data_IF_885169619110
#
_entry.id   IF_885169619110
#
_cell.length_a   1.000
_cell.length_b   1.000
_cell.length_c   1.000
_cell.angle_alpha   90.00
_cell.angle_beta   90.00
_cell.angle_gamma   90.00
#
_symmetry.space_group_name_H-M   'P 1'
#
loop_
_entity.id
_entity.type
_entity.pdbx_description
1 polymer ?
#
# COMPACT_ATOMS: atom_id res chain seq x y z
N UNK A 1 69.33 -22.29 -26.53
CA UNK A 1 67.91 -22.05 -27.54
C UNK A 1 66.67 -22.31 -26.89
N UNK A 2 66.24 -21.54 -25.57
CA UNK A 2 65.05 -21.53 -25.10
C UNK A 2 65.19 -20.23 -23.84
N UNK A 3 65.45 -19.34 -24.04
CA UNK A 3 65.08 -17.47 -23.69
C UNK A 3 64.47 -16.39 -23.88
N UNK A 4 63.80 -17.07 -24.93
CA UNK A 4 63.76 -15.32 -25.99
C UNK A 4 61.39 -15.58 -26.09
N UNK A 5 60.92 -16.31 -25.30
CA UNK A 5 59.53 -16.63 -24.93
C UNK A 5 59.35 -15.85 -24.19
N UNK A 6 59.86 -16.39 -23.22
CA UNK A 6 59.03 -16.09 -21.93
C UNK A 6 58.92 -14.46 -21.13
N UNK A 7 59.74 -13.25 -22.01
CA UNK A 7 59.77 -11.83 -22.07
C UNK A 7 58.91 -11.29 -22.97
N UNK A 8 58.12 -11.81 -23.89
CA UNK A 8 57.45 -11.43 -25.10
C UNK A 8 55.86 -11.70 -24.34
N UNK A 9 55.63 -12.87 -24.26
CA UNK A 9 54.24 -13.20 -22.76
C UNK A 9 54.30 -12.00 -21.72
N UNK A 10 55.23 -11.49 -21.04
CA UNK A 10 54.86 -10.71 -20.03
C UNK A 10 54.67 -8.59 -20.57
N UNK A 11 55.45 -8.46 -21.67
CA UNK A 11 55.24 -7.29 -22.05
C UNK A 11 53.43 -7.31 -22.06
N UNK A 12 52.93 -8.15 -22.98
CA UNK A 12 51.51 -8.21 -23.85
C UNK A 12 50.61 -8.19 -22.36
N UNK A 13 50.80 -8.76 -21.13
CA UNK A 13 50.12 -8.79 -20.17
C UNK A 13 50.07 -7.15 -19.33
N UNK A 14 51.11 -7.03 -19.79
CA UNK A 14 50.85 -5.55 -18.93
C UNK A 14 50.79 -4.30 -19.63
N UNK A 15 50.65 -4.47 -21.50
CA UNK A 15 49.65 -3.65 -21.88
C UNK A 15 47.94 -4.05 -22.07
N UNK A 16 47.86 -5.34 -21.66
CA UNK A 16 46.31 -5.50 -21.15
C UNK A 16 46.04 -4.72 -20.09
N UNK A 17 46.79 -4.71 -18.74
CA UNK A 17 46.53 -4.96 -17.53
C UNK A 17 46.17 -2.78 -17.72
N UNK A 18 47.11 -2.38 -18.59
CA UNK A 18 47.03 -0.68 -18.80
C UNK A 18 45.27 -0.21 -19.68
N UNK A 19 45.27 -1.24 -20.40
CA UNK A 19 43.76 -0.82 -21.08
C UNK A 19 42.89 -0.94 -20.74
N UNK A 20 42.65 -2.01 -19.36
CA UNK A 20 41.49 -1.97 -18.52
C UNK A 20 41.35 -1.04 -17.52
N UNK A 21 41.97 0.15 -17.40
CA UNK A 21 42.03 0.75 -16.38
C UNK A 21 41.23 2.18 -17.11
N UNK A 22 41.23 2.09 -18.05
CA UNK A 22 40.18 3.23 -19.15
C UNK A 22 38.55 2.73 -18.97
N UNK A 23 37.87 3.72 -18.54
CA UNK A 23 36.63 3.66 -18.87
C UNK A 23 35.87 2.85 -17.60
N UNK A 24 35.44 3.74 -16.58
CA UNK A 24 34.53 4.13 -15.95
C UNK A 24 34.82 5.67 -15.14
N UNK A 25 34.04 6.92 -15.38
CA UNK A 25 34.49 7.92 -14.65
C UNK A 25 33.72 7.94 -13.23
N UNK A 26 34.80 7.26 -12.36
CA UNK A 26 34.10 7.78 -10.93
C UNK A 26 33.88 8.57 -10.41
N UNK A 27 32.26 8.64 -10.14
CA UNK A 27 31.64 9.69 -9.62
C UNK A 27 32.09 10.22 -8.33
N UNK A 28 32.60 11.44 -8.31
CA UNK A 28 32.88 12.15 -7.17
C UNK A 28 31.82 12.29 -6.44
N UNK A 29 31.73 11.54 -5.34
CA UNK A 29 31.07 11.77 -4.30
C UNK A 29 30.52 13.74 -3.99
N UNK A 30 29.53 14.42 -4.30
CA UNK A 30 29.42 15.46 -4.11
C UNK A 30 30.16 15.76 -2.43
N UNK A 31 30.68 16.60 -2.09
CA UNK A 31 31.47 16.81 -1.30
C UNK A 31 30.54 18.39 -0.22
N UNK A 32 29.31 17.97 0.32
CA UNK A 32 28.83 18.60 1.11
C UNK A 32 29.13 18.62 2.56
N UNK A 33 29.41 19.88 2.86
CA UNK A 33 30.03 20.02 4.38
C UNK A 33 28.41 20.31 5.46
N UNK A 34 27.94 18.95 5.25
CA UNK A 34 26.98 19.02 6.75
C UNK A 34 27.26 17.39 6.92
N UNK A 35 27.61 17.12 8.37
CA UNK A 35 27.41 16.18 8.70
C UNK A 35 26.11 15.36 9.44
N UNK A 36 25.47 15.44 8.36
CA UNK A 36 24.54 14.30 8.25
C UNK A 36 24.57 12.77 9.02
N UNK A 37 24.19 12.66 10.76
CA UNK A 37 24.96 11.61 11.55
C UNK A 37 24.43 10.42 10.65
N UNK A 38 25.00 9.53 10.80
CA UNK A 38 25.36 8.07 9.69
C UNK A 38 24.06 7.62 9.91
N UNK A 39 23.18 7.07 10.68
CA UNK A 39 22.06 6.68 11.25
C UNK A 39 20.55 7.22 10.13
N UNK A 40 20.87 8.22 9.65
CA UNK A 40 20.06 8.95 9.00
C UNK A 40 20.00 8.50 7.83
N UNK A 41 20.90 7.07 7.06
CA UNK A 41 20.87 5.90 5.87
C UNK A 41 21.15 4.95 6.71
N UNK A 42 19.57 4.83 7.08
CA UNK A 42 19.48 3.04 7.79
C UNK A 42 19.01 2.10 6.43
N UNK A 43 20.55 1.93 5.84
CA UNK A 43 20.61 1.00 4.69
C UNK A 43 20.46 -0.16 5.21
N UNK A 44 19.53 -0.51 5.00
CA UNK A 44 19.66 -2.75 5.59
C UNK A 44 21.04 -3.05 5.31
N UNK A 45 21.71 -4.39 5.53
CA UNK A 45 22.75 -4.76 5.39
C UNK A 45 22.91 -5.14 3.63
N UNK A 46 21.81 -5.24 3.06
CA UNK A 46 21.28 -5.22 1.62
C UNK A 46 21.55 -3.92 0.62
N UNK A 47 21.53 -2.90 1.23
CA UNK A 47 21.95 -1.68 0.25
C UNK A 47 20.25 -0.89 0.24
N UNK A 48 19.16 -1.47 0.94
CA UNK A 48 17.97 -1.30 0.40
C UNK A 48 17.37 0.58 1.52
N UNK A 49 17.06 1.34 0.87
CA UNK A 49 16.42 2.58 1.56
C UNK A 49 15.49 2.51 1.82
N UNK A 50 15.22 1.96 3.27
CA UNK A 50 14.32 1.74 4.13
C UNK A 50 13.08 2.38 4.43
N UNK A 51 13.48 3.81 4.44
CA UNK A 51 12.64 5.31 4.03
C UNK A 51 11.54 5.05 3.55
N UNK A 52 11.71 4.36 1.88
CA UNK A 52 10.54 4.23 1.04
C UNK A 52 9.80 3.48 1.30
N UNK A 53 9.80 2.85 2.14
CA UNK A 53 8.87 1.65 2.97
C UNK A 53 7.59 1.77 3.89
N UNK A 54 8.62 2.80 4.22
CA UNK A 54 7.92 3.02 5.96
C UNK A 54 6.20 4.04 5.83
N UNK A 55 6.85 5.20 4.86
CA UNK A 55 5.17 5.65 4.40
C UNK A 55 4.42 5.06 4.09
N UNK A 56 4.21 4.23 2.64
CA UNK A 56 3.23 3.49 2.58
C UNK A 56 2.83 2.40 3.85
N UNK A 57 3.70 1.71 4.56
CA UNK A 57 3.16 0.96 5.73
C UNK A 57 2.33 1.79 6.85
N UNK A 58 3.05 2.64 7.08
CA UNK A 58 2.22 3.84 8.39
C UNK A 58 0.84 4.07 7.04
N UNK A 59 0.69 4.09 6.43
CA UNK A 59 -0.58 4.92 5.70
C UNK A 59 -1.56 3.41 6.17
N UNK A 60 -1.35 2.35 5.62
CA UNK A 60 -1.32 1.54 5.17
C UNK A 60 -2.22 0.84 6.64
N UNK A 61 -1.28 0.96 7.79
CA UNK A 61 -1.65 1.00 9.32
C UNK A 61 -2.45 1.37 10.00
N UNK A 62 -2.60 2.97 9.66
CA UNK A 62 -3.33 4.17 9.90
C UNK A 62 -4.94 3.95 9.17
N UNK A 63 -4.98 3.31 8.05
CA UNK A 63 -6.14 2.80 7.61
C UNK A 63 -6.88 1.75 7.75
N UNK A 64 -6.21 0.76 8.42
CA UNK A 64 -6.56 -0.10 9.45
C UNK A 64 -7.32 0.06 10.61
N UNK A 65 -6.42 0.84 11.44
CA UNK A 65 -6.62 1.45 12.68
C UNK A 65 -8.21 2.22 12.09
N UNK A 66 -8.28 3.32 11.82
CA UNK A 66 -9.46 4.06 11.23
C UNK A 66 -10.62 3.43 11.10
N UNK A 67 -10.45 2.57 9.48
CA UNK A 67 -11.15 1.38 9.67
C UNK A 67 -11.44 0.61 10.17
N UNK A 68 -11.07 -0.11 11.14
CA UNK A 68 -11.60 -1.23 12.43
C UNK A 68 -12.08 -0.60 13.27
N UNK A 69 -11.52 0.51 13.56
CA UNK A 69 -12.58 1.15 15.09
C UNK A 69 -13.89 1.68 14.76
N UNK A 70 -14.07 2.43 13.29
CA UNK A 70 -15.39 2.90 12.84
C UNK A 70 -15.89 1.98 12.74
N UNK A 71 -15.10 0.74 12.04
CA UNK A 71 -16.58 -0.66 11.89
C UNK A 71 -16.51 -1.17 13.49
N UNK A 72 -15.70 -0.94 14.57
CA UNK A 72 -16.20 -1.41 15.74
C UNK A 72 -17.40 -0.56 16.53
N UNK A 73 -16.98 0.62 16.16
CA UNK A 73 -18.02 1.08 17.26
C UNK A 73 -19.58 1.62 16.19
N UNK A 74 -19.78 1.42 15.28
CA UNK A 74 -20.98 1.49 14.66
C UNK A 74 -21.76 0.21 13.92
N UNK A 75 -20.54 -0.71 13.46
CA UNK A 75 -21.22 -1.89 12.83
C UNK A 75 -21.25 -1.93 11.54
N UNK A 76 -20.64 -0.55 10.91
CA UNK A 76 -21.50 -0.27 9.56
C UNK A 76 -19.53 0.07 8.85
N UNK A 77 -19.85 -0.42 7.77
CA UNK A 77 -18.56 0.48 6.96
C UNK A 77 -19.23 2.25 6.07
N UNK A 78 -18.45 2.80 6.75
CA UNK A 78 -18.97 4.26 5.97
C UNK A 78 -18.93 4.44 4.50
N UNK A 79 -19.82 5.19 4.23
CA UNK A 79 -19.72 5.45 2.43
C UNK A 79 -18.42 5.85 1.78
N UNK A 80 -17.71 7.16 2.74
CA UNK A 80 -16.84 7.79 2.48
C UNK A 80 -15.38 6.51 2.62
N UNK A 81 -15.37 5.35 3.57
CA UNK A 81 -14.06 4.44 3.35
C UNK A 81 -14.70 3.81 1.27
N UNK A 82 -16.18 3.15 1.27
CA UNK A 82 -16.39 2.75 0.45
C UNK A 82 -15.94 3.54 -0.97
N UNK A 83 -16.08 4.94 -1.00
CA UNK A 83 -16.14 5.82 -2.20
C UNK A 83 -14.12 6.19 -2.07
N UNK A 84 -13.78 6.16 -1.06
CA UNK A 84 -11.93 5.92 -0.86
C UNK A 84 -11.80 5.03 -1.50
N UNK A 85 -11.98 3.38 -1.58
CA UNK A 85 -11.65 2.24 -2.19
C UNK A 85 -11.71 2.39 -3.90
N UNK A 86 -13.35 2.68 -4.47
CA UNK A 86 -13.65 3.14 -5.69
C UNK A 86 -12.55 4.13 -6.25
N UNK A 87 -12.25 4.87 -5.60
CA UNK A 87 -11.33 6.22 -6.34
C UNK A 87 -9.91 5.76 -6.51
N UNK A 88 -9.15 5.23 -5.09
CA UNK A 88 -7.95 4.63 -5.52
C UNK A 88 -7.66 2.97 -6.70
N UNK A 89 -9.43 2.63 -6.97
CA UNK A 89 -9.48 1.32 -8.08
C UNK A 89 -9.45 2.38 -9.55
N UNK A 90 -9.94 3.19 -9.29
CA UNK A 90 -10.07 4.03 -10.57
C UNK A 90 -8.80 4.94 -10.86
N UNK A 91 -8.27 5.13 -10.05
CA UNK A 91 -6.97 5.65 -10.21
C UNK A 91 -5.63 5.17 -11.11
N UNK A 92 -5.52 3.74 -9.99
CA UNK A 92 -4.94 2.62 -10.85
C UNK A 92 -5.01 2.35 -12.21
N UNK A 93 -6.50 1.78 -12.35
CA UNK A 93 -7.04 1.73 -13.81
C UNK A 93 -6.75 2.51 -14.78
N UNK A 94 -7.14 3.82 -14.35
CA UNK A 94 -6.76 4.75 -15.26
C UNK A 94 -5.33 5.29 -15.41
N UNK A 95 -4.14 4.92 -14.63
CA UNK A 95 -2.79 5.02 -14.73
C UNK A 95 -2.29 3.66 -15.37
N UNK A 96 -2.98 2.83 -15.95
CA UNK A 96 -2.37 1.82 -16.14
C UNK A 96 -2.67 2.09 -17.98
N UNK A 97 -4.11 2.77 -18.00
CA UNK A 97 -4.29 3.15 -19.25
C UNK A 97 -3.45 3.95 -19.76
N UNK A 98 -3.49 4.99 -19.08
CA UNK A 98 -2.18 6.07 -19.95
C UNK A 98 -1.03 5.78 -19.91
N UNK A 99 -0.26 5.18 -19.23
CA UNK A 99 1.00 4.60 -18.73
C UNK A 99 1.76 3.75 -20.16
N UNK A 100 0.28 3.22 -20.55
CA UNK A 100 0.97 1.93 -21.17
C UNK A 100 2.02 0.93 -20.97
N UNK A 101 2.70 0.92 -19.35
CA UNK A 101 3.26 -0.10 -18.65
C UNK A 101 2.77 -0.99 -18.94
N UNK A 102 3.36 -2.73 -18.54
CA UNK A 102 2.59 -3.81 -17.87
C UNK A 102 2.82 -3.72 -16.36
N UNK A 103 1.63 -3.20 -15.37
CA UNK A 103 2.19 -2.65 -14.42
C UNK A 103 1.02 -3.92 -13.53
N UNK A 104 0.08 -4.15 -14.80
CA UNK A 104 -0.70 -5.93 -13.78
C UNK A 104 -0.53 -6.40 -14.12
N UNK A 105 -0.23 -7.36 -12.91
CA UNK A 105 0.39 -8.89 -12.90
C UNK A 105 -0.31 -9.69 -13.90
N UNK A 106 -0.30 -11.10 -14.31
CA UNK A 106 -0.45 -11.96 -15.40
C UNK A 106 -1.80 -11.82 -16.61
N UNK A 107 -2.78 -12.31 -16.59
CA UNK A 107 -3.64 -12.25 -17.78
C UNK A 107 -4.24 -10.46 -17.29
N UNK A 108 -3.45 -9.51 -18.23
CA UNK A 108 -4.45 -8.01 -18.40
C UNK A 108 -5.58 -7.65 -18.30
N UNK A 109 -6.40 -8.27 -18.52
CA UNK A 109 -8.09 -8.31 -18.83
C UNK A 109 -8.26 -8.56 -17.77
N UNK A 110 -8.07 -9.87 -17.02
CA UNK A 110 -8.66 -9.92 -15.53
C UNK A 110 -8.51 -8.96 -14.19
N UNK A 111 -6.74 -8.06 -14.50
CA UNK A 111 -6.98 -7.53 -13.64
C UNK A 111 -7.49 -5.85 -13.86
N UNK A 112 -8.16 -5.55 -15.55
CA UNK A 112 -8.76 -4.91 -15.78
C UNK A 112 -10.28 -4.66 -14.97
N UNK A 113 -10.52 -6.07 -15.16
CA UNK A 113 -12.46 -6.75 -14.29
C UNK A 113 -12.36 -6.29 -13.06
N UNK A 114 -11.00 -6.85 -12.16
CA UNK A 114 -11.12 -6.61 -10.83
C UNK A 114 -11.11 -5.30 -10.45
N UNK A 115 -10.61 -4.48 -11.17
CA UNK A 115 -10.23 -2.92 -10.86
C UNK A 115 -11.69 -2.24 -11.13
N UNK A 116 -12.07 -2.55 -12.26
CA UNK A 116 -13.53 -2.21 -12.75
C UNK A 116 -14.62 -2.44 -11.63
N UNK A 117 -14.70 -3.60 -10.82
CA UNK A 117 -15.56 -3.87 -9.48
C UNK A 117 -16.33 -2.89 -9.11
N UNK A 118 -15.49 -2.04 -8.52
CA UNK A 118 -15.96 -1.01 -7.35
C UNK A 118 -16.84 -0.18 -8.52
N UNK A 119 -16.31 0.07 -9.43
CA UNK A 119 -17.26 1.27 -10.38
C UNK A 119 -18.49 0.96 -10.97
N UNK A 120 -18.35 -0.38 -11.57
CA UNK A 120 -19.64 -1.74 -12.13
C UNK A 120 -20.57 -1.25 -11.24
N UNK A 121 -19.96 -1.69 -9.71
CA UNK A 121 -21.15 -1.52 -8.43
C UNK A 121 -21.55 -0.24 -8.19
N UNK A 122 -20.78 0.67 -8.38
CA UNK A 122 -21.15 2.08 -7.90
C UNK A 122 -22.33 2.93 -9.21
N UNK A 123 -22.18 2.34 -10.18
CA UNK A 123 -22.97 2.58 -11.42
C UNK A 123 -24.60 1.95 -11.05
N UNK A 124 -23.96 0.42 -10.81
CA UNK A 124 -25.56 0.20 -10.26
C UNK A 124 -26.09 0.54 -9.37
N UNK A 125 -25.41 1.35 -8.41
CA UNK A 125 -26.48 1.68 -7.37
C UNK A 125 -27.58 3.56 -8.28
N UNK A 126 -25.83 3.90 -8.76
CA UNK A 126 -26.60 5.21 -9.26
C UNK A 126 -28.28 4.98 -10.52
N UNK A 127 -28.32 4.09 -11.12
CA UNK A 127 -29.22 3.27 -11.66
C UNK A 127 -30.53 2.69 -10.91
N UNK A 128 -30.05 2.53 -9.67
CA UNK A 128 -30.79 1.74 -9.05
C UNK A 128 -32.05 2.90 -7.98
N UNK A 129 -33.28 3.01 -8.09
CA UNK A 129 -34.42 3.87 -8.04
C UNK A 129 -34.91 3.35 -6.66
N UNK A 130 -34.51 4.29 -5.71
CA UNK A 130 -35.14 4.53 -4.87
C UNK A 130 -36.25 4.18 -3.92
N UNK A 131 -37.30 4.53 -5.26
CA UNK A 131 -38.65 4.13 -5.39
C UNK A 131 -39.27 2.87 -5.20
N UNK A 132 -38.55 1.94 -5.43
CA UNK A 132 -38.86 0.63 -5.48
C UNK A 132 -37.88 -0.11 -4.09
N UNK A 133 -38.58 0.22 -3.12
CA UNK A 133 -37.79 -1.00 -2.50
C UNK A 133 -38.55 -2.35 -1.99
N UNK A 134 -38.12 -2.97 -2.72
CA UNK A 134 -37.90 -4.61 -2.31
C UNK A 134 -36.86 -4.48 -1.30
N UNK A 135 -36.74 -5.45 -0.01
CA UNK A 135 -36.07 -6.08 0.67
C UNK A 135 -35.24 -6.75 0.05
N UNK A 136 -35.36 -7.58 -1.08
CA UNK A 136 -34.36 -8.75 -1.76
C UNK A 136 -33.61 -7.85 -2.55
N UNK A 137 -33.82 -6.96 -3.18
CA UNK A 137 -32.93 -6.01 -3.94
C UNK A 137 -31.88 -5.47 -3.14
N UNK A 138 -32.16 -4.66 -2.51
CA UNK A 138 -31.56 -3.96 -1.31
C UNK A 138 -30.42 -4.79 -0.78
N UNK A 139 -30.25 -5.92 -0.34
CA UNK A 139 -29.94 -7.19 0.30
C UNK A 139 -29.29 -7.35 -0.85
N UNK A 140 -29.34 -7.38 -2.28
CA UNK A 140 -28.88 -8.18 -3.03
C UNK A 140 -27.27 -6.82 -3.53
N UNK A 141 -27.83 -5.72 -3.62
CA UNK A 141 -26.80 -4.54 -4.24
C UNK A 141 -25.57 -4.54 -2.97
N UNK A 142 -26.14 -4.89 -1.33
CA UNK A 142 -25.23 -4.65 -0.36
C UNK A 142 -24.27 -6.32 -0.44
N UNK A 143 -24.91 -6.90 -0.83
CA UNK A 143 -23.79 -8.24 -1.35
C UNK A 143 -23.20 -7.95 -2.07
N UNK A 144 -23.15 -7.72 -3.54
CA UNK A 144 -22.42 -7.02 -4.59
C UNK A 144 -21.21 -6.15 -4.06
N UNK A 145 -21.76 -5.46 -3.61
CA UNK A 145 -20.77 -4.04 -2.98
C UNK A 145 -20.05 -4.78 -1.64
N UNK A 146 -20.07 -5.62 -0.47
CA UNK A 146 -19.20 -6.42 -0.03
C UNK A 146 -18.42 -7.16 -0.80
N UNK A 147 -18.85 -7.89 -1.80
CA UNK A 147 -17.63 -8.93 -2.76
C UNK A 147 -16.88 -8.21 -3.80
N UNK A 148 -17.42 -6.50 -3.90
CA UNK A 148 -16.76 -6.45 -5.09
C UNK A 148 -15.94 -5.42 -4.09
N UNK A 149 -15.84 -4.96 -3.03
CA UNK A 149 -14.96 -4.54 -1.97
C UNK A 149 -13.19 -5.15 -1.74
N UNK A 150 -14.52 -6.77 -1.18
CA UNK A 150 -13.56 -7.80 -0.47
C UNK A 150 -12.45 -8.08 -1.35
N UNK A 151 -13.13 -7.69 -3.28
CA UNK A 151 -12.08 -8.43 -4.05
C UNK A 151 -11.09 -7.62 -4.50
N UNK A 152 -11.51 -6.43 -4.76
CA UNK A 152 -10.79 -5.31 -5.05
C UNK A 152 -9.68 -4.93 -4.67
N UNK A 153 -9.79 -4.39 -3.07
CA UNK A 153 -8.93 -4.25 -2.29
C UNK A 153 -7.79 -4.79 -1.72
N UNK A 154 -7.71 -6.17 -2.02
CA UNK A 154 -6.25 -6.84 -2.22
C UNK A 154 -5.85 -6.50 -3.44
N UNK A 155 -6.48 -6.43 -4.38
CA UNK A 155 -5.60 -6.24 -5.60
C UNK A 155 -5.40 -4.99 -5.92
N UNK A 156 -5.87 -3.86 -5.43
CA UNK A 156 -5.26 -2.63 -5.51
C UNK A 156 -4.15 -2.43 -4.45
N UNK A 157 -4.59 -2.82 -3.30
CA UNK A 157 -3.19 -3.07 -2.35
C UNK A 157 -1.87 -3.42 -2.82
N UNK A 158 -2.08 -4.74 -3.41
CA UNK A 158 -1.22 -5.56 -4.28
C UNK A 158 -0.50 -4.78 -5.16
N UNK A 159 -1.34 -4.61 -6.18
CA UNK A 159 -0.91 -3.33 -7.54
C UNK A 159 -0.29 -2.02 -6.77
N UNK A 160 -0.39 -1.51 -6.27
CA UNK A 160 -0.19 -0.41 -5.60
C UNK A 160 1.12 -0.40 -4.92
N UNK A 161 1.53 -1.44 -4.15
CA UNK A 161 2.73 -1.94 -3.80
C UNK A 161 4.00 -2.52 -4.49
N UNK A 162 3.31 -3.46 -5.27
CA UNK A 162 4.09 -3.64 -6.66
C UNK A 162 4.38 -2.71 -7.30
N UNK A 163 3.75 -1.67 -7.79
CA UNK A 163 4.16 -0.16 -8.36
C UNK A 163 5.19 0.49 -7.65
N UNK A 164 4.50 0.85 -6.21
CA UNK A 164 5.79 2.06 -5.55
C UNK A 164 6.65 1.27 -5.37
N UNK A 165 6.86 0.64 -4.79
CA UNK A 165 8.09 -0.46 -3.98
C UNK A 165 7.90 -1.95 -4.03
N UNK A 166 8.25 -2.68 -5.65
CA UNK A 166 8.35 -3.86 -6.13
C UNK A 166 9.23 -4.48 -5.32
N UNK A 167 10.10 -4.21 -4.37
CA UNK A 167 10.77 -4.54 -3.19
C UNK A 167 10.08 -5.58 -1.80
N UNK A 168 8.99 -5.51 -1.83
CA UNK A 168 8.35 -5.33 -0.97
C UNK A 168 8.01 -7.50 -1.19
N UNK A 169 7.79 -7.47 -2.88
CA UNK A 169 7.45 -8.70 -2.97
C UNK A 169 8.62 -9.55 -3.07
N UNK A 170 10.29 -8.95 -2.88
CA UNK A 170 11.30 -9.66 -2.55
C UNK A 170 11.50 -10.07 -0.90
N UNK A 171 10.67 -9.62 0.05
CA UNK A 171 10.89 -9.78 1.45
C UNK A 171 10.74 -11.10 1.77
N UNK A 172 11.81 -11.47 3.17
CA UNK A 172 11.41 -12.90 3.54
C UNK A 172 10.29 -12.66 3.98
N UNK A 173 9.58 -14.27 3.65
CA UNK A 173 8.31 -14.84 4.39
C UNK A 173 8.41 -14.10 5.83
N UNK A 174 9.52 -14.17 6.62
CA UNK A 174 9.01 -13.63 8.31
C UNK A 174 8.73 -12.80 8.23
N UNK A 175 9.44 -11.50 7.28
CA UNK A 175 9.08 -10.13 7.41
C UNK A 175 7.74 -10.02 6.92
N UNK A 176 7.19 -10.40 5.86
CA UNK A 176 6.00 -10.68 5.39
C UNK A 176 4.97 -11.20 6.62
N UNK A 177 4.83 -12.14 7.38
CA UNK A 177 4.41 -12.22 8.21
C UNK A 177 4.30 -11.30 10.00
N UNK A 178 5.39 -10.56 9.84
CA UNK A 178 5.43 -10.28 10.84
C UNK A 178 5.11 -8.50 10.52
N UNK A 179 4.45 -8.09 9.08
CA UNK A 179 4.12 -6.90 8.55
C UNK A 179 2.19 -7.23 9.05
N UNK A 180 2.30 -7.90 8.39
CA UNK A 180 0.54 -8.69 8.04
C UNK A 180 0.33 -8.96 9.75
N UNK A 181 1.31 -9.41 10.64
CA UNK A 181 0.93 -9.34 12.17
C UNK A 181 0.68 -8.07 13.02
N UNK A 182 1.49 -7.18 12.50
CA UNK A 182 1.13 -5.41 13.07
C UNK A 182 -0.26 -5.52 12.43
N UNK A 183 -0.56 -5.46 10.99
CA UNK A 183 -1.47 -5.16 11.09
C UNK A 183 -2.63 -5.62 11.50
N UNK A 184 -2.71 -7.16 11.22
CA UNK A 184 -3.92 -7.41 11.94
C UNK A 184 -4.00 -7.41 13.78
N UNK A 185 -2.58 -6.90 14.18
CA UNK A 185 -2.67 -6.10 15.67
C UNK A 185 -3.42 -4.91 16.12
N UNK A 186 -2.87 -4.16 15.13
CA UNK A 186 -3.41 -2.90 15.31
C UNK A 186 -4.66 -2.53 14.67
N UNK A 187 -5.81 -3.42 13.48
CA UNK A 187 -6.62 -3.61 13.48
C UNK A 187 -7.58 -4.06 14.53
N UNK A 188 -7.34 -4.65 15.15
CA UNK A 188 -7.35 -5.88 16.41
C UNK A 188 -7.87 -4.75 17.73
N UNK A 189 -6.81 -3.59 17.81
CA UNK A 189 -6.87 -3.25 19.16
C UNK A 189 -8.26 -1.85 18.16
N UNK A 190 -7.75 -1.46 17.31
CA UNK A 190 -8.81 -0.23 16.87
C UNK A 190 -10.03 -0.93 17.13
N UNK A 191 -10.97 -2.66 16.40
CA UNK A 191 -12.05 -2.47 16.64
C UNK A 191 -12.52 -3.20 18.16
N UNK A 192 -11.73 -3.47 18.88
CA UNK A 192 -11.37 -3.75 20.11
C UNK A 192 -11.98 -2.18 20.87
N UNK A 193 -11.51 -1.25 20.80
CA UNK A 193 -11.53 -0.02 21.54
C UNK A 193 -12.81 1.18 20.60
N UNK A 194 -12.90 0.45 19.48
CA UNK A 194 -14.26 0.91 18.82
C UNK A 194 -15.64 0.54 19.59
N UNK A 195 -15.55 -0.70 19.90
CA UNK A 195 -16.80 -1.70 20.55
C UNK A 195 -16.80 -0.79 21.84
N UNK A 196 -15.94 -0.54 22.63
CA UNK A 196 -15.64 -0.07 23.92
C UNK A 196 -15.52 1.23 23.88
N UNK A 197 -15.85 2.33 23.07
CA UNK A 197 -15.57 3.59 22.92
C UNK A 197 -16.11 4.78 23.91
N UNK A 198 -17.00 4.08 24.37
CA UNK A 198 -16.62 4.77 26.06
C UNK A 198 -15.87 4.73 27.14
N UNK A 199 -14.93 4.07 27.00
CA UNK A 199 -13.29 4.08 27.64
C UNK A 199 -12.63 5.11 27.08
N UNK A 200 -13.21 6.08 25.97
CA UNK A 200 -11.93 6.76 25.18
C UNK A 200 -12.37 7.71 24.72
N UNK A 201 -13.73 8.25 24.32
CA UNK A 201 -14.61 9.22 23.53
C UNK A 201 -16.01 9.09 24.23
N UNK A 202 -16.59 10.49 24.29
CA UNK A 202 -18.31 10.47 24.33
C UNK A 202 -18.65 10.90 23.26
N UNK A 203 -20.00 11.53 23.17
CA UNK A 203 -20.78 11.33 22.20
C UNK A 203 -20.53 12.80 21.67
N UNK A 204 -20.06 13.78 22.82
CA UNK A 204 -19.55 15.27 22.06
C UNK A 204 -18.41 14.65 20.99
N UNK A 205 -17.17 13.48 21.27
CA UNK A 205 -16.53 14.11 20.22
C UNK A 205 -16.92 13.63 19.23
N UNK A 206 -17.73 12.25 19.15
CA UNK A 206 -18.20 11.84 18.07
C UNK A 206 -19.02 13.27 16.97
N UNK A 207 -19.70 14.29 17.51
CA UNK A 207 -20.20 15.28 16.94
C UNK A 207 -19.60 16.08 16.55
N UNK A 208 -18.65 16.23 16.98
CA UNK A 208 -17.38 17.36 17.00
C UNK A 208 -17.01 17.22 15.10
N UNK A 209 -16.51 15.76 15.60
CA UNK A 209 -16.58 14.55 14.25
C UNK A 209 -17.06 15.40 13.45
N UNK A 210 -18.09 15.51 13.43
CA UNK A 210 -19.19 15.44 12.16
C UNK A 210 -19.52 13.72 12.03
N UNK A 211 -19.79 13.03 12.85
CA UNK A 211 -19.54 11.68 13.18
C UNK A 211 -21.17 11.87 13.84
N UNK A 212 -21.90 10.10 13.33
CA UNK A 212 -23.40 10.04 14.12
C UNK A 212 -22.39 8.99 15.49
N UNK A 213 -23.51 9.85 16.50
CA UNK A 213 -23.18 9.02 17.93
C UNK A 213 -23.70 7.10 17.71
N UNK A 214 -22.70 6.77 18.23
CA UNK A 214 -22.65 5.42 18.96
C UNK A 214 -23.19 5.23 19.53
N UNK A 215 -24.46 3.84 19.39
CA UNK A 215 -25.63 3.53 20.37
C UNK A 215 -24.84 3.54 22.40
N UNK A 216 -23.49 3.03 22.15
CA UNK A 216 -23.18 2.58 23.71
C UNK A 216 -22.05 3.87 24.18
N UNK A 217 -22.05 4.99 23.25
CA UNK A 217 -21.30 6.36 23.78
C UNK A 217 -21.83 7.12 24.78
N UNK A 218 -21.34 7.54 25.62
CA UNK A 218 -21.55 8.08 27.02
C UNK A 218 -21.38 9.84 26.74
N UNK A 219 -22.77 10.30 27.20
CA UNK A 219 -23.36 11.66 27.44
C UNK A 219 -22.60 12.23 28.46
N UNK A 220 -21.51 13.55 28.69
CA UNK A 220 -20.62 13.92 29.70
C UNK A 220 -21.87 14.88 29.89
N UNK A 221 -22.97 14.84 30.83
CA UNK A 221 -23.80 15.67 31.72
C UNK A 221 -22.71 17.08 32.63
N UNK A 222 -22.67 18.09 31.81
CA UNK A 222 -21.99 19.26 32.03
C UNK A 222 -22.44 19.85 33.57
#
# INVERSE_FOLDING_TARGET
MYSKGKEEGRRKKEEERGKRKEGYPRKKKPSFPVDIHPWVYTNDINGHDITTLVGPILGLVYYAWDLSFNFGAFGVIFLGHILSIWLFSLSILLITIVVQKNILPGQKSWGYFILSLPTIWLILKIIDDPSEIGQIHDLWIHIVAILALTISLPYVVYVFFRFTNPQILLLKRRLIIGLVGIFLFVALIGYTLGQNNQLIMTCQNFIVSGQDTPQNCINVKK
#
